data_IF_773845714650
#
_entry.id   IF_773845714650
#
_cell.length_a   1.000
_cell.length_b   1.000
_cell.length_c   1.000
_cell.angle_alpha   90.00
_cell.angle_beta   90.00
_cell.angle_gamma   90.00
#
_symmetry.space_group_name_H-M   'P 1'
#
loop_
_entity.id
_entity.type
_entity.pdbx_description
1 polymer ?
#
# COMPACT_ATOMS: atom_id res chain seq x y z
N UNK A 1 9.04 18.76 8.81
CA UNK A 1 8.64 17.52 7.37
C UNK A 1 10.01 16.44 7.45
N UNK A 2 9.20 15.18 7.85
CA UNK A 2 10.37 13.69 8.02
C UNK A 2 11.26 14.17 5.78
N UNK A 3 12.52 13.62 6.42
CA UNK A 3 13.51 13.71 5.22
C UNK A 3 13.38 12.40 4.95
N UNK A 4 13.74 11.92 3.20
CA UNK A 4 13.92 10.68 3.05
C UNK A 4 13.96 10.58 1.55
N UNK A 5 14.43 9.88 0.91
CA UNK A 5 15.07 9.37 -0.68
C UNK A 5 14.54 9.38 -1.59
N UNK A 6 14.10 10.32 -2.22
CA UNK A 6 13.36 9.78 -3.54
C UNK A 6 13.89 9.09 -4.26
N UNK A 7 12.60 8.35 -5.26
CA UNK A 7 12.54 6.95 -5.76
C UNK A 7 11.62 7.40 -6.85
N UNK A 8 11.77 6.68 -7.86
CA UNK A 8 10.89 6.30 -8.96
C UNK A 8 10.05 5.40 -7.69
N UNK A 9 8.12 5.57 -7.78
CA UNK A 9 7.64 4.75 -7.32
C UNK A 9 6.04 4.77 -8.41
N UNK A 10 5.88 3.17 -8.30
CA UNK A 10 4.22 3.00 -8.98
C UNK A 10 2.91 4.40 -8.82
N UNK A 11 3.20 4.36 -7.09
CA UNK A 11 1.80 5.21 -6.94
C UNK A 11 0.67 4.78 -6.67
N UNK A 12 0.57 3.40 -6.52
CA UNK A 12 -1.00 2.78 -6.61
C UNK A 12 -0.38 1.39 -7.14
N UNK A 13 0.49 0.89 -6.30
CA UNK A 13 1.12 -0.68 -6.27
C UNK A 13 0.18 -1.79 -5.61
N UNK A 14 -1.30 -1.96 -5.77
CA UNK A 14 -1.83 -2.50 -4.94
C UNK A 14 -1.62 -4.08 -5.87
N UNK A 15 -2.51 -5.45 -4.61
CA UNK A 15 -2.34 -6.47 -5.14
C UNK A 15 -3.04 -7.14 -6.68
N UNK A 16 -3.77 -6.10 -6.78
CA UNK A 16 -4.96 -5.87 -8.19
C UNK A 16 -4.14 -5.89 -9.17
N UNK A 17 -3.01 -4.88 -9.24
CA UNK A 17 -1.85 -4.69 -10.43
C UNK A 17 -0.70 -5.55 -10.55
N UNK A 18 -0.69 -6.83 -10.20
CA UNK A 18 0.14 -8.03 -9.66
C UNK A 18 -0.67 -8.85 -10.66
N UNK A 19 0.16 -9.52 -11.84
CA UNK A 19 0.01 -10.63 -12.53
C UNK A 19 0.96 -11.94 -11.79
N UNK A 20 0.33 -12.91 -11.65
CA UNK A 20 1.44 -14.35 -11.76
C UNK A 20 1.09 -15.64 -12.33
N UNK A 21 2.11 -16.33 -12.49
CA UNK A 21 1.64 -17.55 -13.22
C UNK A 21 2.08 -18.45 -12.32
N UNK A 22 1.61 -19.03 -11.35
CA UNK A 22 2.22 -20.01 -10.21
C UNK A 22 2.82 -18.98 -9.17
N UNK A 23 4.19 -19.27 -9.03
CA UNK A 23 5.09 -18.24 -8.26
C UNK A 23 5.67 -17.73 -8.86
N UNK A 24 5.70 -17.25 -9.90
CA UNK A 24 6.19 -16.47 -11.06
C UNK A 24 5.48 -14.70 -11.24
N UNK A 25 6.13 -13.88 -10.67
CA UNK A 25 5.20 -12.41 -11.10
C UNK A 25 5.57 -12.75 -12.21
N UNK A 26 4.54 -12.31 -13.62
CA UNK A 26 4.78 -11.98 -14.89
C UNK A 26 4.53 -10.56 -15.45
N UNK A 27 3.58 -9.65 -14.70
CA UNK A 27 3.47 -8.41 -15.12
C UNK A 27 3.15 -7.36 -13.94
N UNK A 28 3.26 -6.08 -13.96
CA UNK A 28 2.84 -4.83 -13.02
C UNK A 28 2.32 -4.31 -13.84
N UNK A 29 1.02 -3.91 -13.85
CA UNK A 29 0.37 -2.26 -14.76
C UNK A 29 -0.19 -1.37 -13.83
N UNK A 30 -0.47 -0.57 -14.66
CA UNK A 30 -1.29 0.52 -14.52
C UNK A 30 -0.61 1.71 -13.63
N UNK A 31 0.51 2.04 -14.60
CA UNK A 31 1.35 2.83 -14.03
C UNK A 31 0.85 4.44 -14.35
N UNK A 32 -0.23 4.27 -13.82
CA UNK A 32 -0.59 5.94 -14.38
C UNK A 32 -0.16 7.12 -13.54
N UNK A 33 -0.49 6.77 -12.30
CA UNK A 33 0.33 7.24 -10.85
C UNK A 33 1.97 7.38 -10.68
N UNK A 34 2.88 6.77 -11.81
CA UNK A 34 4.10 6.63 -11.81
C UNK A 34 4.57 7.58 -11.66
N UNK A 35 5.43 7.92 -10.40
CA UNK A 35 6.26 9.33 -10.68
C UNK A 35 7.91 9.12 -9.35
N UNK A 36 8.33 10.43 -9.09
CA UNK A 36 8.69 10.54 -7.87
C UNK A 36 8.28 10.40 -6.35
N UNK A 37 7.91 9.44 -5.58
CA UNK A 37 7.43 9.42 -4.52
C UNK A 37 8.58 8.56 -3.31
N UNK A 38 8.09 8.31 -1.88
CA UNK A 38 8.46 7.40 -1.06
C UNK A 38 8.52 6.29 -1.69
N UNK A 39 9.44 5.56 -1.74
CA UNK A 39 9.30 4.06 -1.61
C UNK A 39 8.44 2.88 -0.47
N UNK A 40 8.33 3.18 0.77
CA UNK A 40 7.49 3.49 1.64
C UNK A 40 6.30 3.15 1.31
N UNK A 41 5.43 4.22 0.51
CA UNK A 41 4.20 4.05 -0.37
C UNK A 41 3.86 2.80 -0.90
N UNK A 42 4.94 2.56 -1.78
CA UNK A 42 4.40 1.31 -2.52
C UNK A 42 4.38 0.38 -1.84
N UNK A 43 5.03 0.46 -0.89
CA UNK A 43 5.36 -1.18 0.09
C UNK A 43 4.22 -1.42 1.05
N UNK A 44 3.32 0.38 1.50
CA UNK A 44 2.69 0.35 2.40
C UNK A 44 1.23 0.02 1.53
N UNK A 45 0.92 0.09 0.17
CA UNK A 45 0.03 0.24 -0.81
C UNK A 45 -0.33 -1.03 -1.18
N UNK A 46 1.06 -1.91 -1.01
CA UNK A 46 0.97 -3.80 -1.76
C UNK A 46 0.53 -4.32 -0.22
N UNK A 47 1.06 -3.76 0.68
CA UNK A 47 0.88 -4.69 1.88
C UNK A 47 -0.88 -4.28 2.66
N UNK A 48 -1.36 -3.34 2.06
CA UNK A 48 -2.71 -2.87 2.85
C UNK A 48 -3.38 -4.25 3.02
N UNK A 49 -4.34 -4.14 4.18
CA UNK A 49 -5.32 -5.25 5.06
C UNK A 49 -4.23 -6.37 4.80
N UNK A 50 -3.04 -6.88 4.33
CA UNK A 50 -2.71 -8.02 4.47
C UNK A 50 -1.44 -8.11 5.46
N UNK A 51 -1.48 -7.54 6.29
CA UNK A 51 -0.64 -7.02 7.76
C UNK A 51 0.57 -8.32 8.02
N UNK A 52 -0.21 -10.00 7.81
CA UNK A 52 0.19 -10.98 7.86
C UNK A 52 1.27 -11.80 6.68
N UNK A 53 1.37 -10.49 6.02
CA UNK A 53 2.58 -11.45 4.86
C UNK A 53 3.54 -9.93 4.95
N UNK A 54 3.41 -8.87 5.46
CA UNK A 54 4.42 -7.79 5.45
C UNK A 54 5.40 -8.48 5.91
N UNK A 55 6.12 -9.44 6.40
CA UNK A 55 7.13 -9.85 7.05
C UNK A 55 7.72 -10.37 5.68
N UNK A 56 6.95 -11.07 5.33
CA UNK A 56 7.30 -12.06 3.91
C UNK A 56 8.04 -10.90 2.73
N UNK A 57 7.27 -9.76 2.48
CA UNK A 57 7.55 -9.02 1.44
C UNK A 57 8.66 -8.39 1.45
N UNK A 58 8.98 -7.73 3.27
CA UNK A 58 10.10 -7.22 3.48
C UNK A 58 11.76 -8.10 3.76
N UNK A 59 11.43 -9.21 3.92
CA UNK A 59 11.94 -10.55 3.93
C UNK A 59 12.97 -10.60 2.22
N UNK A 60 12.15 -10.46 0.86
CA UNK A 60 11.92 -10.21 -0.29
C UNK A 60 13.38 -8.90 -0.99
N UNK A 61 12.13 -7.62 0.15
CA UNK A 61 13.06 -6.44 -0.37
C UNK A 61 13.90 -6.19 0.23
N UNK A 62 15.06 -6.74 1.29
CA UNK A 62 16.33 -6.98 1.39
C UNK A 62 16.65 -5.53 1.94
N UNK A 63 15.85 -4.92 2.44
CA UNK A 63 16.36 -3.55 3.19
C UNK A 63 15.57 -3.31 4.89
N UNK A 64 16.20 -3.11 5.44
CA UNK A 64 15.97 -2.46 6.95
C UNK A 64 14.86 -1.56 6.30
N UNK A 65 13.49 -1.02 6.91
CA UNK A 65 12.93 -0.16 6.86
C UNK A 65 11.90 0.38 8.07
N UNK A 66 11.49 1.84 7.85
CA UNK A 66 10.75 1.94 9.02
C UNK A 66 9.55 2.04 9.46
N UNK A 67 8.84 1.29 10.56
CA UNK A 67 7.65 0.20 10.00
C UNK A 67 6.42 1.50 10.57
N UNK A 68 6.85 2.55 11.10
CA UNK A 68 5.79 3.39 11.56
C UNK A 68 5.92 4.63 10.62
N UNK A 69 6.48 4.35 9.57
CA UNK A 69 6.70 5.19 8.49
C UNK A 69 5.78 4.18 7.41
N UNK A 70 5.78 2.89 7.45
CA UNK A 70 4.89 2.34 6.99
C UNK A 70 3.64 2.12 7.15
N UNK A 71 3.29 2.20 8.53
CA UNK A 71 1.63 2.53 9.29
C UNK A 71 1.28 3.55 9.24
N UNK A 72 2.11 4.60 9.13
CA UNK A 72 1.52 6.10 8.88
C UNK A 72 1.24 6.22 6.98
N UNK A 73 1.82 5.52 6.39
CA UNK A 73 1.79 5.16 4.70
C UNK A 73 0.23 4.56 4.96
N UNK A 74 -0.18 3.40 5.78
CA UNK A 74 -1.15 2.76 5.63
C UNK A 74 -2.37 3.45 6.54
N UNK A 75 -2.45 4.42 7.47
CA UNK A 75 -3.31 5.48 7.65
C UNK A 75 -3.34 6.72 6.78
N UNK A 76 -2.50 7.11 5.98
CA UNK A 76 -2.96 8.38 5.12
C UNK A 76 -3.43 7.45 4.04
N UNK A 77 -3.39 6.57 3.43
CA UNK A 77 -4.10 5.72 2.20
C UNK A 77 -4.84 5.48 2.30
N UNK A 78 -5.85 4.86 3.50
CA UNK A 78 -6.88 4.61 3.82
C UNK A 78 -7.95 6.03 4.18
N UNK A 79 -6.93 7.08 4.65
CA UNK A 79 -8.61 8.59 4.97
C UNK A 79 -8.51 8.97 3.49
N UNK A 80 -7.07 9.13 2.53
CA UNK A 80 -7.61 9.50 1.46
C UNK A 80 -8.82 8.83 0.58
N UNK A 81 -8.60 7.48 0.63
CA UNK A 81 -9.17 6.66 0.03
C UNK A 81 -11.03 6.66 0.40
N UNK A 82 -11.14 7.16 1.94
CA UNK A 82 -12.32 7.06 2.00
C UNK A 82 -13.80 7.98 1.46
N UNK A 83 -13.13 9.25 1.39
CA UNK A 83 -13.86 10.45 0.86
C UNK A 83 -14.44 9.60 -0.48
N UNK A 84 -13.35 9.15 -1.38
CA UNK A 84 -13.79 8.70 -2.94
C UNK A 84 -14.71 7.88 -2.81
N UNK A 85 -14.35 6.35 -1.61
CA UNK A 85 -15.50 5.27 -1.58
C UNK A 85 -17.04 5.65 -1.66
N UNK A 86 -16.73 6.77 -0.53
CA UNK A 86 -18.00 7.50 -0.07
C UNK A 86 -18.83 7.95 -0.99
N UNK A 87 -17.90 9.01 -2.09
CA UNK A 87 -18.43 10.01 -2.77
C UNK A 87 -19.19 9.11 -4.38
N UNK A 88 -18.47 7.48 -4.15
CA UNK A 88 -18.96 6.89 -5.33
C UNK A 88 -20.20 5.56 -4.73
N UNK A 89 -20.26 5.38 -3.59
CA UNK A 89 -21.28 4.78 -2.79
C UNK A 89 -20.60 3.24 -2.56
N UNK A 90 -19.59 3.37 -2.04
CA UNK A 90 -19.06 2.18 -1.45
C UNK A 90 -18.95 2.58 -0.02
N UNK A 91 -19.19 1.57 0.91
CA UNK A 91 -19.56 2.05 2.13
C UNK A 91 -17.47 1.45 2.91
N UNK A 92 -17.19 2.14 3.30
CA UNK A 92 -15.47 1.95 3.77
C UNK A 92 -15.94 1.19 5.42
N UNK A 93 -16.70 1.49 5.54
CA UNK A 93 -16.67 0.33 7.12
C UNK A 93 -16.86 -0.93 6.52
N UNK A 94 -17.30 -1.36 5.26
CA UNK A 94 -17.32 -2.45 4.64
C UNK A 94 -16.35 -3.68 5.67
N UNK A 95 -16.40 -4.82 5.54
CA UNK A 95 -15.67 -6.16 6.21
C UNK A 95 -14.31 -5.95 5.31
N UNK A 96 -12.96 -5.73 5.78
CA UNK A 96 -11.68 -5.62 4.84
C UNK A 96 -11.68 -4.20 4.16
N UNK A 97 -12.27 -3.24 4.25
CA UNK A 97 -12.04 -1.65 3.83
C UNK A 97 -11.45 -0.64 4.96
N UNK A 98 -10.92 -0.06 3.96
CA UNK A 98 -10.01 1.54 4.60
C UNK A 98 -10.42 1.80 6.20
N UNK A 99 -11.14 1.40 6.64
CA UNK A 99 -11.81 1.51 8.19
C UNK A 99 -11.11 0.58 9.16
N UNK A 100 -11.02 -0.84 8.66
CA UNK A 100 -10.83 -2.39 9.30
C UNK A 100 -8.73 -1.88 9.65
N UNK A 101 -8.47 -1.12 8.04
CA UNK A 101 -6.80 -0.88 8.50
C UNK A 101 -6.48 0.29 9.46
N UNK A 102 -7.62 1.46 9.77
CA UNK A 102 -7.07 2.19 10.29
C UNK A 102 -7.30 1.96 11.64
N UNK A 103 -8.61 0.51 12.01
CA UNK A 103 -8.75 0.56 13.59
C UNK A 103 -7.42 -0.84 13.73
N UNK A 104 -7.12 -1.26 13.06
CA UNK A 104 -6.33 -2.56 13.26
C UNK A 104 -4.90 -2.58 14.19
N UNK A 105 -4.56 -0.92 14.43
CA UNK A 105 -3.68 -0.72 15.29
C UNK A 105 -3.98 0.67 15.80
N UNK A 106 -5.41 0.27 16.66
CA UNK A 106 -6.13 1.71 17.53
C UNK A 106 -5.77 0.87 18.90
#
# INVERSE_FOLDING_TARGET
LRPWTPAFTHGDLQIAHVFVDGDEVTGIIDWSEAGRGDALYDLATFTLGHEEHLDDVLAGYGTDIDLDVLHAWWSLRSLLAVRWLVEHGFDPFAPGCEVDVLRSRM
#
